data_IF_576142675361
#
_entry.id   IF_576142675361
#
_cell.length_a   1.000
_cell.length_b   1.000
_cell.length_c   1.000
_cell.angle_alpha   90.00
_cell.angle_beta   90.00
_cell.angle_gamma   90.00
#
_symmetry.space_group_name_H-M   'P 1'
#
loop_
_entity.id
_entity.type
_entity.pdbx_description
1 polymer ?
#
# COMPACT_ATOMS: atom_id res chain seq x y z
N UNK A 1 21.27 -0.07 0.95
CA UNK A 1 20.46 0.52 -0.19
C UNK A 1 19.08 -0.46 -0.34
N UNK A 2 18.02 0.32 0.07
CA UNK A 2 16.65 -0.90 -0.30
C UNK A 2 16.06 -0.37 -1.79
N UNK A 3 15.49 -1.41 -2.26
CA UNK A 3 15.07 -1.03 -3.73
C UNK A 3 13.63 0.05 -3.69
N UNK A 4 12.96 -0.30 -3.50
CA UNK A 4 12.12 0.67 -3.49
C UNK A 4 11.11 1.15 -1.96
N UNK A 5 11.15 0.79 -1.08
CA UNK A 5 10.93 1.41 0.06
C UNK A 5 12.15 1.31 1.44
N UNK A 6 12.48 3.16 1.96
CA UNK A 6 13.21 3.11 3.20
C UNK A 6 12.62 3.43 4.55
N UNK A 7 13.39 3.65 5.42
CA UNK A 7 12.81 4.50 6.40
C UNK A 7 12.30 5.62 6.86
N UNK A 8 12.89 6.28 5.71
CA UNK A 8 12.11 7.75 4.88
C UNK A 8 10.89 8.15 4.54
N UNK A 9 10.76 6.84 3.74
CA UNK A 9 9.49 6.09 2.77
C UNK A 9 8.08 6.93 3.97
N UNK A 10 7.46 7.77 3.55
CA UNK A 10 5.90 7.99 4.35
C UNK A 10 5.06 7.39 3.65
N UNK A 11 3.92 6.37 3.98
CA UNK A 11 3.59 5.51 3.90
C UNK A 11 1.96 5.93 4.77
N UNK A 12 1.01 5.84 3.18
CA UNK A 12 -0.44 6.20 4.02
C UNK A 12 -1.49 4.69 3.29
N UNK A 13 -2.43 4.66 4.09
CA UNK A 13 -3.63 3.57 3.72
C UNK A 13 -4.57 4.03 3.12
N UNK A 14 -4.97 2.91 2.03
CA UNK A 14 -6.14 3.35 1.38
C UNK A 14 -7.33 2.20 2.51
N UNK A 15 -8.37 2.43 2.93
CA UNK A 15 -9.27 1.60 3.41
C UNK A 15 -8.79 1.59 5.07
N UNK A 16 -8.22 2.54 5.75
CA UNK A 16 -7.56 2.75 7.10
C UNK A 16 -8.52 2.40 8.25
N UNK A 17 -9.61 2.81 8.23
CA UNK A 17 -10.61 2.46 9.31
C UNK A 17 -11.40 1.22 9.24
N UNK A 18 -10.93 0.28 8.37
CA UNK A 18 -11.18 -1.28 7.80
C UNK A 18 -10.71 -2.08 8.81
N UNK A 19 -11.06 -2.93 9.03
CA UNK A 19 -10.41 -4.13 10.08
C UNK A 19 -9.31 -4.83 9.38
N UNK A 20 -8.99 -4.87 8.04
CA UNK A 20 -7.50 -5.57 8.14
C UNK A 20 -6.88 -4.53 7.72
N UNK A 21 -7.33 -3.34 7.11
CA UNK A 21 -6.38 -1.77 7.02
C UNK A 21 -6.03 -1.38 9.14
N UNK A 22 -6.64 -1.89 9.64
CA UNK A 22 -6.50 -1.42 11.31
C UNK A 22 -4.89 -2.05 11.84
N UNK A 23 -5.80 -3.53 11.76
CA UNK A 23 -4.88 -4.46 11.99
C UNK A 23 -3.58 -4.99 11.82
N UNK A 24 -3.01 -4.60 10.40
CA UNK A 24 -1.95 -4.49 9.63
C UNK A 24 -1.45 -2.93 9.70
N UNK A 25 -1.96 -1.54 9.77
CA UNK A 25 -1.49 -0.56 9.78
C UNK A 25 -0.84 -0.46 11.53
N UNK A 26 -1.43 -1.02 12.38
CA UNK A 26 -1.11 -1.11 14.00
C UNK A 26 0.41 -2.18 14.24
N UNK A 27 0.31 -3.15 12.98
CA UNK A 27 1.99 -3.65 13.16
C UNK A 27 3.11 -2.88 12.30
N UNK A 28 2.45 -2.43 11.03
CA UNK A 28 3.44 -1.85 10.57
C UNK A 28 3.70 -0.47 11.33
N UNK A 29 2.91 0.40 12.35
CA UNK A 29 3.93 0.81 13.13
C UNK A 29 4.75 0.41 14.20
N UNK A 30 4.25 -0.41 15.04
CA UNK A 30 5.08 -1.22 15.90
C UNK A 30 6.26 -1.67 15.61
N UNK A 31 6.27 -1.79 13.72
CA UNK A 31 7.64 -2.10 13.12
C UNK A 31 8.68 -1.00 12.79
N UNK A 32 7.90 0.10 12.94
CA UNK A 32 8.79 1.52 12.69
C UNK A 32 8.68 1.65 11.28
N UNK A 33 7.54 1.17 10.86
CA UNK A 33 6.89 2.33 9.11
C UNK A 33 6.39 3.41 9.67
N UNK A 34 7.12 4.42 8.73
CA UNK A 34 6.51 5.57 8.71
C UNK A 34 5.17 6.06 8.50
N UNK A 35 4.10 5.48 8.95
CA UNK A 35 2.55 5.54 8.33
C UNK A 35 2.52 7.04 9.11
N UNK A 36 1.65 8.16 8.03
CA UNK A 36 1.58 9.16 8.08
C UNK A 36 -0.15 9.98 8.14
N UNK A 37 -0.48 8.64 8.07
CA UNK A 37 -2.34 9.16 7.86
C UNK A 37 -2.77 7.44 7.05
N UNK A 38 -4.57 7.91 7.26
CA UNK A 38 -5.05 7.00 5.94
C UNK A 38 -6.18 7.55 5.21
N UNK A 39 -6.78 7.32 4.57
CA UNK A 39 -7.80 7.53 3.61
C UNK A 39 -9.05 6.35 3.94
N UNK A 40 -10.16 6.75 4.30
CA UNK A 40 -11.53 6.46 4.54
C UNK A 40 -12.59 7.43 3.94
N UNK A 41 -13.08 6.88 2.79
CA UNK A 41 -14.35 8.28 2.34
C UNK A 41 -15.35 7.97 3.46
N UNK A 42 -15.82 10.08 4.30
CA UNK A 42 -16.70 9.80 4.72
C UNK A 42 -16.37 9.91 6.52
N UNK A 43 -14.87 9.50 6.39
CA UNK A 43 -14.60 9.52 8.32
C UNK A 43 -13.35 10.51 8.11
N UNK A 44 -13.70 11.54 7.09
CA UNK A 44 -12.05 12.28 6.67
C UNK A 44 -12.47 13.39 8.14
N UNK A 45 -11.00 13.55 8.73
CA UNK A 45 -10.75 14.70 10.08
C UNK A 45 -11.07 14.15 11.02
N UNK A 46 -11.32 12.85 11.30
CA UNK A 46 -10.85 11.72 12.37
C UNK A 46 -9.72 10.95 12.29
N UNK A 47 -9.64 10.92 13.58
CA UNK A 47 -7.92 9.91 14.02
C UNK A 47 -8.42 8.63 14.18
N UNK A 48 -7.22 8.04 13.43
CA UNK A 48 -7.44 6.80 14.24
C UNK A 48 -6.11 5.91 14.29
N UNK A 49 -5.53 5.13 15.39
CA UNK A 49 -4.61 4.83 15.60
C UNK A 49 -3.28 5.52 15.63
N UNK A 50 -3.97 6.86 16.32
CA UNK A 50 -3.55 7.96 16.39
C UNK A 50 -2.98 9.04 15.46
N UNK A 51 -3.05 8.24 14.07
CA UNK A 51 -2.93 9.30 12.94
C UNK A 51 -4.03 9.89 12.19
N UNK A 52 -3.85 10.89 11.48
CA UNK A 52 -5.03 11.36 10.75
C UNK A 52 -5.83 10.55 9.55
N UNK A 53 -7.37 10.72 9.56
CA UNK A 53 -8.06 10.29 8.48
C UNK A 53 -8.41 11.03 7.59
N UNK A 54 -8.07 11.05 6.23
CA UNK A 54 -9.10 12.01 5.15
C UNK A 54 -9.94 11.08 4.26
N UNK A 55 -10.79 12.02 3.83
CA UNK A 55 -11.97 11.21 2.88
C UNK A 55 -11.20 10.80 1.71
N UNK A 56 -10.26 11.95 1.05
CA UNK A 56 -9.28 11.86 -0.33
C UNK A 56 -7.94 11.34 0.17
N UNK A 57 -7.39 10.62 -1.11
CA UNK A 57 -5.92 10.52 -1.16
C UNK A 57 -5.14 11.76 -1.10
N UNK A 58 -5.55 12.72 -2.42
CA UNK A 58 -4.99 14.18 -2.33
C UNK A 58 -5.04 14.89 -1.57
N UNK A 59 -6.03 15.07 -0.13
CA UNK A 59 -5.74 15.66 1.04
C UNK A 59 -5.16 15.11 1.80
N UNK A 60 -4.39 13.45 1.61
CA UNK A 60 -3.31 12.88 2.83
C UNK A 60 -2.01 13.56 2.13
N UNK A 61 -2.02 13.55 0.60
CA UNK A 61 -1.00 13.42 0.24
C UNK A 61 -0.40 14.99 0.54
N UNK A 62 -1.47 16.09 0.21
CA UNK A 62 -0.96 17.52 0.53
C UNK A 62 -0.79 17.90 1.81
N UNK A 63 -1.38 16.96 2.88
CA UNK A 63 -1.22 17.03 4.32
C UNK A 63 0.25 16.79 4.71
N UNK A 64 0.23 15.77 4.25
CA UNK A 64 1.17 14.62 5.08
C UNK A 64 2.92 14.37 4.31
N UNK A 65 2.78 14.71 2.56
CA UNK A 65 3.39 14.51 1.99
C UNK A 65 3.71 13.02 1.41
N UNK A 66 2.98 12.16 1.37
CA UNK A 66 3.14 10.94 1.65
C UNK A 66 3.43 10.60 0.08
N UNK A 67 4.53 9.62 0.09
CA UNK A 67 4.98 8.96 -1.50
C UNK A 67 4.74 7.39 -1.65
N UNK A 68 4.09 6.99 -0.81
CA UNK A 68 3.58 5.39 -0.82
C UNK A 68 2.03 5.00 -0.73
N UNK A 69 1.55 4.25 -0.81
CA UNK A 69 0.21 4.20 -0.29
C UNK A 69 -0.08 2.62 -0.55
N UNK A 70 -0.18 2.00 0.67
CA UNK A 70 -0.89 0.74 0.40
C UNK A 70 -3.00 0.75 0.68
N UNK A 71 -3.18 -0.44 0.09
CA UNK A 71 -4.64 -0.26 -0.33
C UNK A 71 -5.02 -1.86 0.25
N UNK A 72 -6.25 -1.44 1.10
CA UNK A 72 -6.68 -2.61 2.01
C UNK A 72 -8.30 -2.32 1.73
N UNK A 73 -9.02 -2.49 0.28
CA UNK A 73 -10.36 -1.39 0.20
C UNK A 73 -10.78 -2.93 -0.36
N UNK A 74 -12.11 -3.30 -0.45
CA UNK A 74 -12.50 -4.21 -1.05
C UNK A 74 -12.54 -4.85 -2.50
N UNK A 75 -12.01 -5.52 -3.15
CA UNK A 75 -12.29 -5.91 -4.55
C UNK A 75 -12.90 -4.87 -5.53
N UNK A 76 -13.89 -4.69 -5.45
CA UNK A 76 -14.99 -4.15 -6.27
C UNK A 76 -14.84 -2.39 -6.26
N UNK A 77 -13.89 -2.05 -5.34
CA UNK A 77 -13.34 -0.70 -5.18
C UNK A 77 -12.14 -0.09 -5.55
N UNK A 78 -11.12 -1.35 -5.54
CA UNK A 78 -9.76 -1.48 -5.83
C UNK A 78 -8.98 -0.69 -7.18
N UNK A 79 -9.92 -0.18 -8.22
CA UNK A 79 -9.81 0.21 -9.14
C UNK A 79 -9.56 1.51 -9.00
N UNK A 80 -10.76 1.87 -8.79
CA UNK A 80 -10.89 3.44 -8.11
C UNK A 80 -9.89 4.29 -7.21
N UNK A 81 -9.79 3.43 -6.11
CA UNK A 81 -8.66 4.02 -5.22
C UNK A 81 -7.08 3.67 -5.75
N UNK A 82 -7.13 2.93 -6.81
CA UNK A 82 -5.63 2.70 -7.42
C UNK A 82 -5.37 4.30 -8.74
N UNK A 83 -6.88 4.42 -8.91
CA UNK A 83 -6.62 5.50 -10.41
C UNK A 83 -6.29 6.67 -9.35
N UNK A 84 -7.56 6.85 -7.67
CA UNK A 84 -7.10 7.97 -7.45
C UNK A 84 -5.41 8.11 -6.41
N UNK A 85 -5.36 7.30 -6.00
CA UNK A 85 -3.56 7.36 -5.98
C UNK A 85 -2.53 7.86 -7.28
N UNK A 86 -2.96 7.15 -8.03
CA UNK A 86 -2.20 7.67 -9.24
C UNK A 86 -2.50 9.55 -9.52
N UNK A 87 -3.79 9.37 -9.16
CA UNK A 87 -4.01 11.31 -9.68
C UNK A 87 -3.69 12.23 -8.23
N UNK A 88 -3.06 11.47 -7.17
CA UNK A 88 -3.05 12.17 -6.24
C UNK A 88 -1.32 12.12 -6.26
N UNK A 89 -0.38 11.72 -7.27
CA UNK A 89 0.86 11.67 -7.50
C UNK A 89 1.45 10.75 -6.46
N UNK A 90 0.98 9.50 -5.83
CA UNK A 90 1.71 8.75 -5.18
C UNK A 90 3.05 8.05 -6.18
N UNK A 91 3.98 7.15 -5.81
CA UNK A 91 4.98 7.04 -6.73
C UNK A 91 4.71 5.56 -6.43
N UNK A 92 4.70 5.04 -5.75
CA UNK A 92 4.63 3.58 -5.00
C UNK A 92 2.85 3.12 -4.51
N UNK A 93 2.76 2.27 -5.00
CA UNK A 93 1.39 1.66 -4.80
C UNK A 93 1.52 0.09 -4.32
N UNK A 94 0.65 -0.41 -3.19
CA UNK A 94 0.64 -1.43 -3.13
C UNK A 94 -0.58 -2.19 -2.56
N UNK A 95 -0.71 -2.55 -3.12
CA UNK A 95 -2.50 -3.34 -3.30
C UNK A 95 -2.21 -5.12 -2.67
N UNK A 96 -3.32 -5.17 -1.68
CA UNK A 96 -2.94 -6.54 -1.04
C UNK A 96 -4.44 -7.06 -1.36
N UNK A 97 -5.36 -6.36 -1.97
CA UNK A 97 -6.69 -6.98 -2.53
C UNK A 97 -6.34 -8.01 -3.40
N UNK A 98 -7.30 -9.03 -2.88
CA UNK A 98 -7.75 -9.86 -3.57
C UNK A 98 -8.78 -9.83 -4.42
N UNK A 99 -9.16 -10.99 -5.97
CA UNK A 99 -10.10 -11.02 -6.54
C UNK A 99 -10.81 -9.67 -7.43
N UNK A 100 -9.76 -9.02 -7.24
CA UNK A 100 -9.82 -7.84 -8.50
C UNK A 100 -10.29 -8.30 -9.91
N UNK A 101 -11.01 -8.18 -10.62
CA UNK A 101 -11.75 -8.39 -11.91
C UNK A 101 -10.22 -7.95 -12.65
N UNK A 102 -10.69 -8.83 -13.68
CA UNK A 102 -8.99 -9.01 -14.96
C UNK A 102 -9.12 -7.81 -15.71
N UNK A 103 -10.17 -7.37 -16.36
CA UNK A 103 -10.68 -6.37 -16.73
C UNK A 103 -10.11 -4.77 -16.05
N UNK A 104 -10.61 -5.04 -14.95
CA UNK A 104 -10.14 -3.71 -14.10
C UNK A 104 -8.52 -3.77 -13.89
N UNK A 105 -7.84 -4.33 -13.61
CA UNK A 105 -6.43 -4.18 -13.77
C UNK A 105 -5.70 -4.38 -15.22
N UNK A 106 -6.20 -4.48 -16.44
CA UNK A 106 -5.41 -4.55 -17.56
C UNK A 106 -5.84 -2.69 -17.47
N UNK A 107 -7.03 -2.38 -17.70
CA UNK A 107 -7.04 -0.67 -17.68
C UNK A 107 -6.35 0.16 -16.24
N UNK A 108 -6.07 -0.59 -15.04
CA UNK A 108 -5.30 0.08 -14.10
C UNK A 108 -4.17 -0.34 -14.91
N UNK A 109 -3.08 -1.32 -15.15
CA UNK A 109 -1.48 -1.44 -16.13
C UNK A 109 -1.62 -0.39 -16.83
N UNK A 110 -2.15 -0.11 -17.77
CA UNK A 110 -1.84 1.16 -18.73
C UNK A 110 -1.81 2.06 -17.85
N UNK A 111 -2.75 2.76 -17.08
CA UNK A 111 -2.24 4.16 -16.44
C UNK A 111 -1.29 4.28 -15.47
N UNK A 112 -0.93 3.07 -15.09
CA UNK A 112 0.09 2.92 -13.96
C UNK A 112 1.36 3.53 -15.16
N UNK A 113 1.21 2.43 -16.18
CA UNK A 113 2.49 3.16 -17.08
C UNK A 113 2.33 4.23 -17.89
N UNK A 114 1.67 4.93 -18.06
CA UNK A 114 1.08 6.21 -18.32
C UNK A 114 1.67 7.37 -17.53
N UNK A 115 1.53 6.68 -16.03
CA UNK A 115 1.80 7.70 -14.84
C UNK A 115 3.21 7.93 -14.28
N UNK A 116 3.97 6.43 -15.17
CA UNK A 116 5.01 6.02 -14.60
C UNK A 116 5.25 5.50 -12.97
N UNK A 117 4.49 5.40 -12.49
CA UNK A 117 3.92 4.93 -11.04
C UNK A 117 3.99 3.65 -10.67
N UNK A 118 5.28 3.01 -9.76
CA UNK A 118 5.00 1.45 -9.58
C UNK A 118 3.94 1.21 -8.86
N UNK A 119 3.60 0.05 -9.26
CA UNK A 119 2.36 -1.05 -8.34
C UNK A 119 3.01 -2.59 -8.26
N UNK A 120 2.94 -2.81 -6.84
CA UNK A 120 2.88 -4.22 -6.42
C UNK A 120 1.32 -5.06 -6.18
N UNK A 121 1.13 -5.83 -6.42
CA UNK A 121 0.04 -6.82 -6.75
C UNK A 121 -0.27 -6.27 -7.69
N UNK A 122 -1.74 -6.86 -7.71
CA UNK A 122 -2.51 -6.86 -6.47
C UNK A 122 -2.53 -8.38 -5.97
N UNK A 123 -3.47 -8.80 -5.18
CA UNK A 123 -3.04 -10.05 -4.03
C UNK A 123 -2.15 -9.81 -4.17
N UNK A 124 -1.04 -9.29 -2.93
CA UNK A 124 0.18 -9.50 -2.59
C UNK A 124 0.55 -9.70 -1.40
N UNK A 125 1.12 -10.41 -0.63
CA UNK A 125 1.87 -9.80 0.83
C UNK A 125 1.90 -8.72 1.40
N UNK A 126 2.73 -7.62 -0.20
CA UNK A 126 3.22 -6.62 0.09
C UNK A 126 5.05 -6.60 -0.12
N UNK A 127 5.62 -5.60 0.81
CA UNK A 127 6.89 -5.24 0.89
C UNK A 127 7.80 -5.26 2.21
N UNK A 128 8.52 -5.53 2.38
CA UNK A 128 9.69 -5.48 3.69
C UNK A 128 11.14 -5.25 3.08
N UNK A 129 11.28 -4.40 3.61
CA UNK A 129 13.08 -3.87 3.84
C UNK A 129 13.50 -3.67 4.82
N UNK A 130 14.48 -5.29 5.18
CA UNK A 130 14.96 -5.09 6.52
C UNK A 130 15.90 -4.01 7.06
N UNK A 131 15.46 -3.51 7.68
CA UNK A 131 16.34 -2.89 9.00
C UNK A 131 17.19 -3.32 9.65
N UNK A 132 18.84 -2.50 9.67
CA UNK A 132 19.61 -3.02 10.72
C UNK A 132 19.50 -3.47 12.34
N UNK A 133 18.25 -3.26 12.45
CA UNK A 133 17.74 -3.26 14.07
C UNK A 133 17.51 -4.82 14.07
N UNK A 134 18.69 -5.24 14.98
CA UNK A 134 18.47 -6.56 15.85
C UNK A 134 17.05 -7.36 16.30
N UNK A 135 16.80 -8.30 15.92
CA UNK A 135 16.06 -9.63 17.07
C UNK A 135 14.78 -8.72 17.04
N UNK A 136 13.90 -9.68 16.34
CA UNK A 136 12.21 -10.41 16.87
C UNK A 136 11.86 -11.43 16.01
N UNK A 137 12.47 -13.00 16.27
CA UNK A 137 11.96 -13.82 15.82
C UNK A 137 10.17 -14.29 16.02
N UNK A 138 9.57 -13.86 14.64
CA UNK A 138 8.41 -14.54 14.48
C UNK A 138 8.11 -14.81 12.94
N UNK A 139 8.97 -15.92 12.28
CA UNK A 139 7.97 -16.25 11.06
C UNK A 139 7.36 -15.45 9.99
N UNK A 140 8.24 -14.97 8.85
CA UNK A 140 8.46 -14.67 7.91
C UNK A 140 9.87 -14.36 7.69
N UNK A 141 10.62 -15.05 7.18
CA UNK A 141 12.58 -14.87 6.79
C UNK A 141 12.01 -14.96 5.06
N UNK A 142 11.70 -14.13 4.60
CA UNK A 142 11.81 -14.06 2.98
C UNK A 142 13.47 -13.63 2.94
N UNK A 143 14.03 -14.64 2.40
CA UNK A 143 15.95 -14.41 2.59
C UNK A 143 16.49 -13.58 1.30
N UNK A 144 17.92 -13.15 1.95
CA UNK A 144 18.39 -12.35 0.97
C UNK A 144 18.11 -12.44 -0.86
N UNK A 145 18.72 -11.32 -1.39
CA UNK A 145 18.48 -10.52 -2.73
C UNK A 145 17.23 -10.10 -2.88
N UNK A 146 16.90 -9.38 -2.95
CA UNK A 146 15.91 -8.86 -4.11
C UNK A 146 15.68 -9.26 -5.75
N UNK A 147 14.93 -10.41 -5.71
CA UNK A 147 14.52 -11.76 -7.22
C UNK A 147 13.12 -11.61 -6.71
N UNK A 148 12.24 -11.42 -6.87
CA UNK A 148 10.83 -11.32 -7.00
C UNK A 148 10.58 -11.71 -8.45
N UNK A 149 10.34 -12.62 -9.01
CA UNK A 149 10.10 -12.78 -10.73
C UNK A 149 9.19 -14.08 -10.67
N UNK A 150 7.49 -13.36 -10.69
CA UNK A 150 6.74 -14.77 -10.31
C UNK A 150 5.89 -14.49 -11.97
N UNK A 151 6.34 -15.90 -11.92
CA UNK A 151 5.20 -17.08 -12.64
C UNK A 151 5.67 -18.36 -12.56
N UNK A 152 4.79 -19.25 -12.59
CA UNK A 152 3.38 -19.87 -12.90
C UNK A 152 1.98 -19.82 -12.02
N UNK A 153 1.07 -19.17 -13.33
CA UNK A 153 -0.51 -19.86 -12.87
C UNK A 153 -0.42 -21.11 -13.67
N UNK A 154 -0.67 -21.93 -12.94
CA UNK A 154 -1.57 -23.57 -12.84
C UNK A 154 -3.07 -23.38 -13.33
N UNK A 155 -3.40 -22.73 -14.59
CA UNK A 155 -4.90 -22.90 -15.18
C UNK A 155 -5.21 -24.41 -15.00
N UNK A 156 -6.30 -24.82 -13.61
CA UNK A 156 -6.80 -25.65 -14.35
C UNK A 156 -8.51 -25.26 -14.89
#
# INVERSE_FOLDING_TARGET
MSILIDKNTKVICQGFTGSQGTFHSEQAIAYGTKMVGGVTPGKGGTTHLGLPVFNTVREAVAATGATASVIYVPAPFCKDSILEAIDAGIKLIITITEGIPTLDMLTVKVKLDEAGVRMIGPNCPGVITRGNAKSVSSRVTFTNQVKWVSFPVPVR
#
